data_IF_590205756771
#
_entry.id   IF_590205756771
#
_cell.length_a   1.000
_cell.length_b   1.000
_cell.length_c   1.000
_cell.angle_alpha   90.00
_cell.angle_beta   90.00
_cell.angle_gamma   90.00
#
_symmetry.space_group_name_H-M   'P 1'
#
loop_
_entity.id
_entity.type
_entity.pdbx_description
1 polymer ?
#
# COMPACT_ATOMS: atom_id res chain seq x y z
N UNK A 1 10.73 33.21 15.36
CA UNK A 1 10.53 32.58 14.51
C UNK A 1 10.59 31.37 14.21
N UNK A 2 9.05 30.96 14.78
CA UNK A 2 9.02 29.40 14.02
C UNK A 2 7.52 29.69 13.40
N UNK A 3 7.74 29.19 12.12
CA UNK A 3 6.25 29.16 11.14
C UNK A 3 5.92 28.02 11.31
N UNK A 4 4.84 27.90 12.32
CA UNK A 4 3.95 26.58 11.78
C UNK A 4 3.53 26.98 11.11
N UNK A 5 3.82 26.23 9.71
CA UNK A 5 3.20 25.79 8.66
C UNK A 5 2.24 25.05 8.86
N UNK A 6 1.13 25.33 8.89
CA UNK A 6 -0.19 24.82 9.03
C UNK A 6 -0.76 24.48 7.55
N UNK A 7 -0.62 23.44 7.47
CA UNK A 7 -1.42 22.99 5.95
C UNK A 7 -2.36 21.98 6.25
N UNK A 8 -3.42 22.74 7.10
CA UNK A 8 -4.82 22.66 7.10
C UNK A 8 -5.15 22.28 5.74
N UNK A 9 -5.49 21.14 5.35
CA UNK A 9 -6.32 20.69 3.79
C UNK A 9 -7.95 20.38 4.07
N UNK A 10 -8.33 21.00 4.46
CA UNK A 10 -10.29 20.75 4.81
C UNK A 10 -10.83 20.33 3.03
N UNK A 11 -10.40 18.88 3.10
CA UNK A 11 -11.17 17.89 2.22
C UNK A 11 -10.38 17.01 2.09
N UNK A 12 -10.46 15.81 2.81
CA UNK A 12 -9.80 14.55 2.75
C UNK A 12 -8.59 13.87 3.77
N UNK A 13 -8.94 13.41 4.49
CA UNK A 13 -7.69 12.24 5.23
C UNK A 13 -7.17 12.46 4.93
N UNK A 14 -5.58 13.23 5.93
CA UNK A 14 -4.63 12.77 5.29
C UNK A 14 -4.10 11.38 5.05
N UNK A 15 -3.13 10.96 4.65
CA UNK A 15 -2.66 9.65 4.23
C UNK A 15 -2.02 9.21 5.30
N UNK A 16 -1.82 9.69 6.84
CA UNK A 16 -0.97 9.41 7.50
C UNK A 16 -2.42 8.81 8.57
N UNK A 17 -3.11 9.86 8.68
CA UNK A 17 -4.11 9.19 9.19
C UNK A 17 -5.59 9.02 9.16
N UNK A 18 -5.37 8.42 7.70
CA UNK A 18 -5.93 7.02 6.93
C UNK A 18 -5.39 5.84 7.51
N UNK A 19 -4.40 5.74 7.55
CA UNK A 19 -3.17 4.68 7.82
C UNK A 19 -2.98 4.17 8.97
N UNK A 20 -3.20 5.32 9.62
CA UNK A 20 -3.51 5.36 11.28
C UNK A 20 -5.25 4.02 11.61
N UNK A 21 -5.93 4.68 10.96
CA UNK A 21 -7.25 4.46 11.29
C UNK A 21 -7.52 2.76 10.83
N UNK A 22 -6.90 2.54 9.78
CA UNK A 22 -6.43 0.97 8.63
C UNK A 22 -6.19 0.13 9.28
N UNK A 23 -4.97 0.69 10.10
CA UNK A 23 -3.84 -0.61 10.38
C UNK A 23 -4.01 -0.99 11.65
N UNK A 24 -5.40 0.00 12.68
CA UNK A 24 -6.05 -0.78 13.92
C UNK A 24 -6.27 -1.97 13.51
N UNK A 25 -6.97 -2.73 12.66
CA UNK A 25 -7.80 -3.51 12.38
C UNK A 25 -6.89 -4.72 11.60
N UNK A 26 -6.08 -4.16 10.22
CA UNK A 26 -5.73 -4.50 9.38
C UNK A 26 -4.13 -5.25 10.12
N UNK A 27 -3.65 -4.66 11.21
CA UNK A 27 -2.31 -5.09 11.40
C UNK A 27 -2.57 -6.92 11.63
N UNK A 28 -3.70 -7.38 12.63
CA UNK A 28 -4.23 -8.25 12.97
C UNK A 28 -4.18 -9.18 11.98
N UNK A 29 -4.41 -8.80 10.79
CA UNK A 29 -5.04 -9.60 9.40
C UNK A 29 -4.20 -9.72 8.75
N UNK A 30 -3.26 -8.75 7.88
CA UNK A 30 -1.99 -9.12 7.15
C UNK A 30 -0.41 -9.44 8.14
N UNK A 31 0.09 -10.32 7.74
CA UNK A 31 0.89 -10.34 8.44
C UNK A 31 2.39 -9.74 8.08
N UNK A 32 3.24 -9.55 8.96
CA UNK A 32 4.67 -8.84 8.47
C UNK A 32 5.23 -9.13 7.04
N UNK A 33 5.61 -10.17 7.18
CA UNK A 33 6.01 -10.85 6.00
C UNK A 33 5.40 -10.43 4.74
N UNK A 34 4.60 -10.35 4.68
CA UNK A 34 3.18 -10.07 3.51
C UNK A 34 3.50 -8.87 3.03
N UNK A 35 3.71 -7.79 4.27
CA UNK A 35 3.26 -6.11 4.39
C UNK A 35 4.68 -6.27 3.69
N UNK A 36 5.89 -6.81 4.62
CA UNK A 36 7.48 -6.37 3.52
C UNK A 36 7.47 -6.35 2.26
N UNK A 37 7.15 -7.88 1.77
CA UNK A 37 7.55 -8.34 0.45
C UNK A 37 6.83 -7.18 -0.36
N UNK A 38 5.47 -6.61 0.21
CA UNK A 38 5.07 -5.91 -0.85
C UNK A 38 5.91 -4.20 -0.73
N UNK A 39 6.33 -3.86 0.23
CA UNK A 39 7.11 -2.92 0.19
C UNK A 39 8.22 -2.75 -0.65
N UNK A 40 8.82 -4.26 -0.87
CA UNK A 40 10.20 -4.12 -1.22
C UNK A 40 9.77 -3.82 -2.78
N UNK A 41 8.37 -4.51 -3.49
CA UNK A 41 8.19 -4.56 -4.37
C UNK A 41 8.29 -2.66 -5.03
N UNK A 42 7.92 -2.08 -3.84
CA UNK A 42 7.47 -0.86 -4.47
C UNK A 42 8.47 -0.50 -4.06
N UNK A 43 9.38 -0.20 -3.17
CA UNK A 43 10.85 0.10 -3.28
C UNK A 43 11.89 -0.03 -4.35
N UNK A 44 12.10 -1.17 -4.70
CA UNK A 44 12.57 -1.39 -5.94
C UNK A 44 12.36 -0.27 -7.42
N UNK A 45 11.00 0.30 -7.36
CA UNK A 45 10.60 0.99 -8.45
C UNK A 45 10.73 2.83 -8.09
N UNK A 46 10.78 2.82 -6.76
CA UNK A 46 10.84 3.97 -5.96
C UNK A 46 12.71 4.28 -6.24
N UNK A 47 13.37 3.27 -5.91
CA UNK A 47 15.18 3.55 -6.03
C UNK A 47 14.98 4.22 -7.32
N UNK A 48 14.54 3.60 -8.45
CA UNK A 48 14.88 3.77 -10.01
C UNK A 48 13.96 5.37 -9.81
N UNK A 49 12.95 5.83 -9.34
CA UNK A 49 12.37 6.94 -10.20
C UNK A 49 13.03 7.97 -8.84
N UNK A 50 12.79 8.01 -8.03
CA UNK A 50 13.30 9.27 -7.27
C UNK A 50 14.22 10.03 -7.12
N UNK A 51 15.37 9.55 -7.87
CA UNK A 51 16.13 10.47 -8.44
C UNK A 51 16.33 10.66 -10.12
N UNK A 52 14.84 10.77 -10.94
CA UNK A 52 14.61 11.17 -12.21
C UNK A 52 14.08 12.48 -11.41
N UNK A 53 14.28 13.89 -11.80
CA UNK A 53 13.96 15.24 -11.55
C UNK A 53 12.65 15.76 -12.12
N UNK A 54 12.15 14.91 -13.21
CA UNK A 54 10.75 15.28 -14.12
C UNK A 54 9.87 14.95 -12.89
N UNK A 55 9.29 15.98 -13.39
CA UNK A 55 7.61 15.82 -12.85
C UNK A 55 6.65 14.64 -13.18
N UNK A 56 7.26 14.25 -14.99
CA UNK A 56 6.81 13.05 -15.55
C UNK A 56 7.36 12.10 -15.87
N UNK A 57 6.99 11.07 -15.28
CA UNK A 57 7.34 9.76 -15.54
C UNK A 57 7.98 8.82 -16.64
N UNK A 58 8.78 8.75 -17.30
CA UNK A 58 8.77 7.81 -18.73
C UNK A 58 8.38 7.04 -18.87
N UNK A 59 7.54 6.67 -20.48
CA UNK A 59 7.41 5.40 -20.57
C UNK A 59 7.44 4.20 -20.07
N UNK A 60 8.92 4.03 -19.52
CA UNK A 60 9.25 2.94 -19.01
C UNK A 60 9.19 2.88 -17.68
N UNK A 61 9.35 3.62 -16.82
CA UNK A 61 8.32 4.11 -15.47
C UNK A 61 6.89 3.57 -15.04
N UNK A 62 5.80 4.34 -16.30
CA UNK A 62 4.70 4.04 -16.41
C UNK A 62 4.04 2.83 -16.45
N UNK A 63 5.20 1.74 -17.61
CA UNK A 63 4.89 0.03 -17.42
C UNK A 63 5.26 -0.67 -16.40
N UNK A 64 6.16 0.18 -15.17
CA UNK A 64 6.99 -0.55 -14.71
C UNK A 64 5.70 -0.40 -13.69
N UNK A 65 5.36 0.45 -13.40
CA UNK A 65 4.26 1.09 -12.33
C UNK A 65 2.75 -0.03 -12.96
N UNK A 66 2.66 -0.30 -14.28
CA UNK A 66 1.37 -0.98 -14.40
C UNK A 66 2.10 -2.18 -14.06
N UNK A 67 3.14 -2.61 -13.89
CA UNK A 67 3.73 -4.65 -13.90
C UNK A 67 3.25 -4.43 -12.39
N UNK A 68 3.88 -3.62 -11.24
CA UNK A 68 3.50 -3.76 -10.34
C UNK A 68 2.00 -4.02 -9.95
N UNK A 69 0.74 -3.33 -10.47
CA UNK A 69 -0.36 -3.77 -9.93
C UNK A 69 -0.68 -5.02 -10.49
N UNK A 70 -0.06 -5.59 -11.58
CA UNK A 70 -0.33 -6.90 -11.82
C UNK A 70 0.42 -8.08 -11.23
N UNK A 71 1.85 -7.82 -10.29
CA UNK A 71 2.14 -8.24 -9.24
C UNK A 71 1.40 -8.65 -7.90
N UNK A 72 0.68 -7.42 -7.68
CA UNK A 72 -0.16 -6.97 -6.57
C UNK A 72 -1.43 -8.23 -6.46
N UNK A 73 -2.09 -8.06 -7.99
CA UNK A 73 -3.12 -9.02 -8.26
C UNK A 73 -2.60 -10.32 -8.09
N UNK A 74 -1.89 -10.64 -8.77
CA UNK A 74 -1.02 -12.08 -8.63
C UNK A 74 -0.94 -12.85 -7.24
N UNK A 75 -0.29 -12.07 -6.20
CA UNK A 75 0.17 -12.23 -5.06
C UNK A 75 -1.65 -12.22 -4.37
N UNK A 76 -2.16 -11.55 -4.36
CA UNK A 76 -3.29 -11.84 -4.06
C UNK A 76 -4.22 -13.11 -4.21
N UNK A 77 -4.01 -13.55 -5.69
CA UNK A 77 -4.56 -14.82 -6.35
C UNK A 77 -3.40 -15.55 -5.73
N UNK A 78 -2.72 -15.63 -4.81
CA UNK A 78 -1.58 -16.70 -4.81
C UNK A 78 -1.80 -16.65 -3.08
N UNK A 79 -2.25 -15.64 -2.38
CA UNK A 79 -2.54 -15.68 -0.71
C UNK A 79 -3.95 -16.15 -0.65
N UNK A 80 -5.03 -15.81 -1.73
CA UNK A 80 -6.29 -16.84 -1.54
C UNK A 80 -6.39 -18.67 -1.76
N UNK A 81 -5.21 -19.15 -2.25
CA UNK A 81 -4.71 -20.35 -2.47
C UNK A 81 -3.95 -20.75 -1.34
N UNK A 82 -3.28 -19.91 -0.01
CA UNK A 82 -2.86 -20.36 1.21
C UNK A 82 -4.13 -21.16 1.48
N UNK A 83 -3.47 -22.45 2.39
CA UNK A 83 -4.71 -22.36 3.51
C UNK A 83 -4.81 -21.83 4.44
N UNK A 84 -6.18 -20.92 4.47
CA UNK A 84 -6.27 -20.74 5.91
C UNK A 84 -6.82 -21.13 7.06
N UNK A 85 -5.97 -21.02 8.11
CA UNK A 85 -5.96 -22.10 9.03
C UNK A 85 -7.53 -21.81 10.19
N UNK A 86 -8.10 -23.02 10.70
CA UNK A 86 -8.75 -22.70 11.38
C UNK A 86 -9.96 -22.15 11.34
N UNK A 87 -10.19 -20.85 12.07
CA UNK A 87 -11.07 -20.09 12.44
C UNK A 87 -11.42 -19.10 11.20
N UNK A 88 -10.74 -18.61 10.87
CA UNK A 88 -10.40 -17.85 9.59
C UNK A 88 -11.06 -18.16 8.33
N UNK A 89 -11.39 -19.72 7.96
CA UNK A 89 -12.03 -20.37 7.07
C UNK A 89 -13.79 -19.87 6.95
N UNK A 90 -13.78 -19.39 8.00
CA UNK A 90 -15.62 -19.33 8.07
C UNK A 90 -15.85 -17.94 8.60
N UNK A 91 -14.44 -16.70 8.38
CA UNK A 91 -14.95 -15.38 8.60
C UNK A 91 -14.93 -14.91 6.68
N UNK A 92 -16.15 -14.53 6.53
CA UNK A 92 -16.58 -14.01 5.35
C UNK A 92 -15.80 -12.84 4.63
N UNK A 93 -15.29 -12.02 5.78
CA UNK A 93 -13.99 -11.06 5.31
C UNK A 93 -12.86 -11.87 4.00
N UNK A 94 -12.71 -13.00 4.37
CA UNK A 94 -11.76 -13.69 3.68
C UNK A 94 -11.75 -14.11 2.59
N UNK A 95 -12.87 -14.49 2.24
CA UNK A 95 -13.71 -15.40 1.09
C UNK A 95 -13.16 -14.97 -0.15
N UNK A 96 -11.79 -14.25 -0.04
CA UNK A 96 -11.31 -13.78 -1.72
C UNK A 96 -9.65 -13.50 -1.29
N UNK A 97 -9.22 -13.99 0.00
CA UNK A 97 -8.58 -13.83 0.41
C UNK A 97 -7.78 -12.84 1.67
N UNK A 98 -7.15 -12.96 2.50
CA UNK A 98 -6.51 -12.05 3.64
C UNK A 98 -6.16 -10.66 2.46
N UNK A 99 -5.01 -11.19 1.67
CA UNK A 99 -4.24 -9.52 0.75
C UNK A 99 -5.20 -8.94 0.36
N UNK A 100 -6.18 -9.76 -0.54
CA UNK A 100 -7.49 -9.09 -1.45
C UNK A 100 -8.35 -8.28 -0.29
N UNK A 101 -8.68 -9.03 0.84
CA UNK A 101 -9.23 -7.75 1.64
C UNK A 101 -8.60 -6.76 2.08
N UNK A 102 -6.84 -6.54 2.81
CA UNK A 102 -5.95 -5.88 2.88
C UNK A 102 -6.29 -4.24 1.84
N UNK A 103 -6.09 -5.22 0.27
CA UNK A 103 -6.38 -3.73 -0.90
C UNK A 103 -7.39 -3.53 -0.98
N UNK A 104 -8.41 -3.89 -0.58
CA UNK A 104 -9.71 -2.99 -0.48
C UNK A 104 -10.29 -2.61 0.23
N UNK A 105 -9.69 -2.39 1.78
CA UNK A 105 -9.57 -1.64 2.35
C UNK A 105 -8.77 -0.42 2.59
N UNK A 106 -7.64 -0.71 1.82
CA UNK A 106 -6.37 0.12 1.65
C UNK A 106 -6.97 1.07 0.71
N UNK A 107 -7.40 0.58 -0.85
CA UNK A 107 -7.64 0.86 -1.72
C UNK A 107 -6.37 0.94 -2.66
N UNK A 108 -4.79 1.00 -2.20
CA UNK A 108 -3.94 0.47 -3.24
C UNK A 108 -4.01 -0.03 -4.41
N UNK A 109 -4.87 -0.93 -5.17
CA UNK A 109 -4.90 -1.34 -6.55
C UNK A 109 -5.65 -0.20 -7.21
N UNK A 110 -7.13 0.67 -6.75
CA UNK A 110 -7.06 1.86 -7.28
C UNK A 110 -5.95 2.75 -7.11
N UNK A 111 -5.36 3.09 -6.29
CA UNK A 111 -4.35 4.23 -6.14
C UNK A 111 -3.40 4.26 -7.27
N UNK A 112 -2.72 2.58 -7.19
CA UNK A 112 -1.84 2.20 -8.22
C UNK A 112 -1.95 2.32 -9.68
N UNK A 113 -3.26 2.03 -10.02
CA UNK A 113 -4.14 2.35 -11.33
C UNK A 113 -4.36 3.74 -11.68
N UNK A 114 -4.53 4.80 -10.92
CA UNK A 114 -4.43 6.32 -10.81
C UNK A 114 -3.04 6.81 -11.18
N UNK A 115 -2.01 6.65 -10.80
CA UNK A 115 -0.95 7.05 -10.96
C UNK A 115 -0.50 7.55 -12.16
N UNK A 116 -1.01 6.78 -13.16
CA UNK A 116 -0.60 7.69 -14.31
C UNK A 116 0.54 7.73 -14.67
N UNK A 117 1.35 9.07 -15.56
CA UNK A 117 2.36 9.61 -15.85
C UNK A 117 3.33 10.37 -14.62
N UNK A 118 2.07 10.95 -13.47
CA UNK A 118 2.80 11.65 -12.69
C UNK A 118 3.74 10.91 -11.70
N UNK A 119 5.09 11.52 -11.25
CA UNK A 119 6.13 11.01 -10.45
C UNK A 119 5.04 11.51 -9.11
N UNK A 120 4.59 12.67 -8.86
CA UNK A 120 3.69 13.35 -7.83
C UNK A 120 3.03 12.13 -7.14
N UNK A 121 2.20 11.36 -7.94
CA UNK A 121 1.31 10.73 -7.44
C UNK A 121 1.99 9.43 -6.77
N UNK A 122 3.02 8.27 -7.68
CA UNK A 122 3.43 7.89 -7.32
C UNK A 122 4.56 8.21 -5.82
N UNK A 123 5.48 9.04 -5.83
CA UNK A 123 5.39 9.37 -4.20
C UNK A 123 4.85 9.42 -3.42
N UNK A 124 3.83 9.94 -3.38
CA UNK A 124 2.45 10.20 -2.68
C UNK A 124 2.10 8.52 -2.13
N UNK A 125 2.13 7.35 -3.83
CA UNK A 125 1.76 6.17 -3.19
C UNK A 125 2.68 5.65 -2.52
N UNK A 126 4.04 5.89 -3.01
CA UNK A 126 5.00 5.19 -2.03
C UNK A 126 4.73 5.91 -0.27
N UNK A 127 4.75 6.87 -0.14
CA UNK A 127 4.66 7.19 1.38
C UNK A 127 3.52 6.72 2.13
N UNK A 128 2.25 6.64 1.28
CA UNK A 128 1.07 6.12 2.07
C UNK A 128 1.20 4.37 2.00
N UNK A 129 2.44 3.77 1.58
CA UNK A 129 2.75 2.19 1.82
C UNK A 129 3.73 1.98 2.50
N UNK A 130 4.65 3.49 3.33
CA UNK A 130 5.61 3.56 4.13
C UNK A 130 4.84 3.34 5.68
N UNK A 131 3.53 4.43 5.24
CA UNK A 131 2.69 5.02 6.41
C UNK A 131 2.10 3.70 7.20
N UNK A 132 1.56 2.82 6.26
CA UNK A 132 0.81 1.59 6.56
C UNK A 132 1.84 0.26 7.04
N UNK A 133 2.74 0.47 6.75
CA UNK A 133 3.94 -0.36 6.97
C UNK A 133 4.13 0.22 8.41
N UNK A 134 4.48 1.37 9.07
CA UNK A 134 4.86 2.02 10.33
C UNK A 134 4.04 1.91 11.04
N UNK A 135 2.28 1.54 10.85
CA UNK A 135 1.62 1.49 11.66
C UNK A 135 1.16 0.26 11.63
N UNK A 136 1.51 -1.05 10.93
CA UNK A 136 1.59 -2.10 10.92
C UNK A 136 2.61 -2.60 12.18
N UNK A 137 3.57 -2.16 12.13
CA UNK A 137 4.87 -2.87 13.48
C UNK A 137 3.94 -1.66 14.64
N UNK A 138 4.01 -0.77 14.37
CA UNK A 138 3.00 0.13 15.69
C UNK A 138 2.26 -0.90 16.25
N UNK A 139 1.15 -1.42 15.86
CA UNK A 139 -0.11 -1.98 16.46
C UNK A 139 -0.05 -3.45 16.26
N UNK A 140 1.70 -3.62 16.55
CA UNK A 140 1.70 -4.88 16.77
C UNK A 140 1.78 -6.31 15.75
N UNK A 141 1.47 -5.48 14.69
CA UNK A 141 1.46 -6.65 13.52
C UNK A 141 1.93 -8.32 13.76
N UNK A 142 1.42 -9.16 13.34
CA UNK A 142 1.51 -10.75 13.44
C UNK A 142 2.80 -10.64 13.00
N UNK A 143 3.84 -12.18 13.14
CA UNK A 143 4.86 -12.93 12.00
C UNK A 143 4.01 -13.79 11.42
#
# INVERSE_FOLDING_TARGET
MVQKNNRKTIQGEDYVDKAERLMKELSKVITTSKIRDLLAQVNELYNDIILQPDEKLSKEHVEAIRHLKVKMIYDAGRDRQERLSGQDRNDRRFREGKLTYFFNQTGLLEMVSNIGDSRKRFLDYCKYFEALVAYHKYYGGRE
#
